data_IF_745526153291
#
_entry.id   IF_745526153291
#
_cell.length_a   1.000
_cell.length_b   1.000
_cell.length_c   1.000
_cell.angle_alpha   90.00
_cell.angle_beta   90.00
_cell.angle_gamma   90.00
#
_symmetry.space_group_name_H-M   'P 1'
#
loop_
_entity.id
_entity.type
_entity.pdbx_description
1 polymer ?
#
# COMPACT_ATOMS: atom_id res chain seq x y z
N UNK A 1 2.93 45.09 -31.43
CA UNK A 1 3.14 44.44 -31.01
C UNK A 1 3.26 42.77 -31.70
N UNK A 2 1.99 43.02 -32.37
CA UNK A 2 2.09 41.67 -33.48
C UNK A 2 3.21 41.52 -34.55
N UNK A 3 3.42 42.48 -34.89
CA UNK A 3 4.19 43.32 -36.54
C UNK A 3 5.36 42.97 -36.40
N UNK A 4 6.02 42.95 -35.19
CA UNK A 4 7.33 42.54 -35.08
C UNK A 4 8.43 41.29 -34.51
N UNK A 5 7.17 40.78 -33.91
CA UNK A 5 7.09 38.69 -34.69
C UNK A 5 7.47 38.23 -35.73
N UNK A 6 6.56 38.94 -36.71
CA UNK A 6 6.43 38.56 -37.67
C UNK A 6 7.57 38.49 -38.90
N UNK A 7 8.86 39.35 -38.68
CA UNK A 7 9.90 39.89 -39.84
C UNK A 7 11.04 39.03 -38.69
N UNK A 8 10.54 38.60 -37.75
CA UNK A 8 11.94 37.88 -36.92
C UNK A 8 12.71 37.04 -37.29
N UNK A 9 13.94 37.09 -37.45
CA UNK A 9 14.72 36.14 -37.84
C UNK A 9 15.05 34.71 -37.01
N UNK A 10 15.62 33.94 -37.35
CA UNK A 10 15.67 32.12 -36.87
C UNK A 10 16.53 32.46 -35.35
N UNK A 11 17.86 33.58 -35.52
CA UNK A 11 18.50 33.37 -34.49
C UNK A 11 17.71 34.71 -33.36
N UNK A 12 17.24 35.49 -33.86
CA UNK A 12 16.75 36.58 -33.02
C UNK A 12 15.73 36.13 -32.19
N UNK A 13 14.83 34.92 -32.66
CA UNK A 13 13.98 34.07 -31.89
C UNK A 13 14.32 32.88 -31.44
N UNK A 14 15.41 32.62 -31.21
CA UNK A 14 16.25 31.36 -30.52
C UNK A 14 16.76 32.42 -29.02
N UNK A 15 17.26 33.20 -29.40
CA UNK A 15 18.07 34.49 -28.44
C UNK A 15 16.60 34.87 -27.26
N UNK A 16 15.51 35.73 -28.16
CA UNK A 16 14.47 35.93 -27.39
C UNK A 16 13.59 34.86 -26.62
N UNK A 17 13.69 33.46 -27.29
CA UNK A 17 13.13 32.13 -26.02
C UNK A 17 14.53 32.18 -25.05
N UNK A 18 15.49 32.26 -25.34
CA UNK A 18 16.51 31.78 -24.08
C UNK A 18 16.59 32.98 -22.95
N UNK A 19 16.33 34.28 -23.24
CA UNK A 19 16.26 35.33 -22.02
C UNK A 19 14.47 35.17 -21.71
N UNK A 20 13.75 34.28 -22.48
CA UNK A 20 12.63 34.18 -21.46
C UNK A 20 12.70 33.37 -20.56
N UNK A 21 13.56 31.91 -21.22
CA UNK A 21 13.51 31.12 -20.35
C UNK A 21 14.48 30.77 -18.92
N UNK A 22 15.77 32.35 -19.24
CA UNK A 22 16.36 32.91 -18.27
C UNK A 22 15.53 33.13 -17.24
N UNK A 23 14.74 33.95 -17.17
CA UNK A 23 13.95 35.55 -16.68
C UNK A 23 13.29 34.33 -16.17
N UNK A 24 12.02 33.23 -16.89
CA UNK A 24 11.31 32.37 -15.83
C UNK A 24 12.11 31.74 -14.97
N UNK A 25 13.42 31.40 -15.28
CA UNK A 25 14.52 30.51 -14.21
C UNK A 25 14.24 31.04 -13.25
N UNK A 26 15.06 32.39 -13.32
CA UNK A 26 15.26 33.14 -12.07
C UNK A 26 13.87 33.71 -11.24
N UNK A 27 12.86 33.80 -11.63
CA UNK A 27 11.54 34.06 -11.46
C UNK A 27 11.18 32.56 -10.44
N UNK A 28 11.47 31.46 -11.37
CA UNK A 28 11.17 30.37 -10.12
C UNK A 28 12.30 29.90 -9.06
N UNK A 29 13.42 30.61 -9.36
CA UNK A 29 14.57 30.18 -8.00
C UNK A 29 14.21 31.55 -7.01
N UNK A 30 13.47 32.38 -7.20
CA UNK A 30 12.98 33.13 -6.38
C UNK A 30 11.64 32.93 -5.22
N UNK A 31 10.76 32.13 -6.32
CA UNK A 31 9.45 31.82 -5.47
C UNK A 31 9.89 31.53 -3.96
N UNK A 32 8.62 31.80 -3.35
CA UNK A 32 8.54 31.29 -1.66
C UNK A 32 7.97 29.72 -2.46
N UNK A 33 8.18 28.90 -0.83
CA UNK A 33 7.61 27.73 -0.75
C UNK A 33 6.13 27.44 -0.98
N UNK A 34 5.16 28.11 -0.81
CA UNK A 34 3.38 28.43 -0.71
C UNK A 34 3.17 29.01 -2.42
N UNK A 35 3.94 29.72 -2.80
CA UNK A 35 3.71 30.39 -4.46
C UNK A 35 4.13 28.86 -4.93
N UNK A 36 5.18 28.16 -5.01
CA UNK A 36 5.72 27.06 -5.65
C UNK A 36 4.86 26.06 -5.60
N UNK A 37 4.37 26.04 -4.35
CA UNK A 37 3.05 24.53 -4.18
C UNK A 37 2.09 25.00 -4.89
N UNK A 38 1.43 26.33 -4.86
CA UNK A 38 0.11 26.75 -5.45
C UNK A 38 0.37 26.88 -6.86
N UNK A 39 1.42 26.90 -7.79
CA UNK A 39 1.50 26.98 -9.12
C UNK A 39 1.62 25.56 -9.24
N UNK A 40 2.40 24.54 -8.38
CA UNK A 40 2.25 22.90 -9.06
C UNK A 40 0.93 22.25 -8.61
N UNK A 41 0.28 22.98 -7.54
CA UNK A 41 -1.31 22.59 -7.78
C UNK A 41 -1.93 22.86 -9.02
N UNK A 42 -2.05 23.79 -9.27
CA UNK A 42 -2.81 24.54 -10.71
C UNK A 42 -2.29 23.82 -11.63
N UNK A 43 -1.35 23.40 -11.97
CA UNK A 43 -0.37 22.55 -12.85
C UNK A 43 -0.95 20.93 -13.32
N UNK A 44 -1.06 20.83 -11.88
CA UNK A 44 -1.62 19.40 -11.80
C UNK A 44 -3.24 19.45 -12.02
N UNK A 45 -4.35 19.93 -11.45
CA UNK A 45 -5.40 20.87 -12.18
C UNK A 45 -5.46 20.68 -13.64
N UNK A 46 -4.77 21.55 -13.94
CA UNK A 46 -4.64 21.61 -15.62
C UNK A 46 -4.42 20.31 -16.56
N UNK A 47 -3.27 19.56 -16.01
CA UNK A 47 -3.44 18.13 -16.63
C UNK A 47 -4.48 17.62 -16.01
N UNK A 48 -4.83 17.25 -14.88
CA UNK A 48 -6.02 16.42 -14.90
C UNK A 48 -7.15 16.94 -15.69
N UNK A 49 -7.27 17.90 -15.88
CA UNK A 49 -8.72 18.18 -16.71
C UNK A 49 -8.29 18.15 -18.25
N UNK A 50 -6.98 17.95 -18.82
CA UNK A 50 -7.17 17.90 -19.99
C UNK A 50 -6.54 15.86 -20.34
N UNK A 51 -6.18 15.59 -18.97
CA UNK A 51 -6.06 14.25 -19.06
C UNK A 51 -7.93 13.37 -19.56
N UNK A 52 -8.98 14.17 -18.43
CA UNK A 52 -10.07 13.93 -18.61
C UNK A 52 -10.79 14.50 -19.70
N UNK A 53 -10.73 15.32 -20.42
CA UNK A 53 -10.99 15.25 -21.64
C UNK A 53 -10.32 14.50 -23.57
N UNK A 54 -9.63 13.84 -22.73
CA UNK A 54 -8.71 13.05 -23.68
C UNK A 54 -9.41 12.47 -24.24
N UNK A 55 -9.31 11.95 -25.58
CA UNK A 55 -10.08 10.88 -26.59
C UNK A 55 -9.34 9.39 -26.07
N UNK A 56 -10.17 8.09 -26.51
CA UNK A 56 -9.53 6.77 -26.47
C UNK A 56 -8.04 7.29 -27.16
N UNK A 57 -7.93 7.02 -28.14
CA UNK A 57 -6.63 7.82 -29.26
C UNK A 57 -5.58 8.07 -28.72
N UNK A 58 -6.51 9.31 -28.51
CA UNK A 58 -5.22 10.40 -27.42
C UNK A 58 -4.33 9.96 -26.31
N UNK A 59 -5.80 8.90 -25.81
CA UNK A 59 -4.75 8.33 -24.16
C UNK A 59 -4.18 7.57 -24.37
N UNK A 60 -4.46 6.51 -25.59
CA UNK A 60 -3.47 5.18 -26.27
C UNK A 60 -2.37 6.21 -26.80
N UNK A 61 -2.30 6.91 -27.14
CA UNK A 61 -0.86 8.15 -28.24
C UNK A 61 0.05 7.96 -26.55
N UNK A 62 -0.60 8.53 -26.16
CA UNK A 62 0.11 9.13 -24.68
C UNK A 62 0.78 8.13 -23.60
N UNK A 63 0.03 6.80 -24.47
CA UNK A 63 0.60 5.81 -23.20
C UNK A 63 1.63 4.97 -23.84
N UNK A 64 1.92 5.19 -25.01
CA UNK A 64 2.57 4.62 -25.94
C UNK A 64 4.02 5.20 -25.84
N UNK A 65 3.72 6.28 -26.22
CA UNK A 65 4.74 7.28 -26.51
C UNK A 65 5.54 7.54 -24.94
N UNK A 66 4.83 7.41 -23.83
CA UNK A 66 5.36 7.04 -22.33
C UNK A 66 5.62 6.01 -22.60
N UNK A 67 5.88 4.97 -22.65
CA UNK A 67 5.72 3.30 -22.40
C UNK A 67 7.06 3.47 -23.63
N UNK A 68 7.37 4.18 -24.71
CA UNK A 68 8.96 3.81 -25.64
C UNK A 68 9.65 5.25 -24.72
N UNK A 69 9.54 6.07 -24.14
CA UNK A 69 10.29 6.95 -23.61
C UNK A 69 11.01 6.64 -22.28
N UNK A 70 10.35 5.62 -21.50
CA UNK A 70 10.65 4.72 -20.42
C UNK A 70 11.12 3.61 -20.80
N UNK A 71 11.16 2.92 -22.26
CA UNK A 71 11.60 1.57 -22.38
C UNK A 71 13.56 2.52 -23.18
N UNK A 72 13.25 3.67 -23.85
CA UNK A 72 14.72 4.39 -23.93
C UNK A 72 15.61 4.75 -23.07
N UNK A 73 14.84 5.12 -21.54
CA UNK A 73 16.03 5.38 -20.70
C UNK A 73 16.49 4.34 -19.73
N UNK A 74 15.97 3.40 -20.05
CA UNK A 74 16.06 1.64 -19.57
C UNK A 74 17.80 1.16 -20.53
N UNK A 75 17.24 1.08 -21.88
CA UNK A 75 18.50 0.85 -22.92
C UNK A 75 19.58 1.57 -22.87
N UNK A 76 19.70 2.98 -21.96
CA UNK A 76 20.66 3.77 -21.26
C UNK A 76 21.05 3.84 -20.21
N UNK A 77 20.16 3.59 -18.93
CA UNK A 77 20.31 2.99 -17.99
C UNK A 77 21.58 2.28 -17.38
N UNK A 78 22.39 3.11 -16.57
CA UNK A 78 23.46 1.83 -15.73
C UNK A 78 24.02 1.18 -15.20
N UNK A 79 24.59 0.36 -15.07
CA UNK A 79 24.14 -0.76 -14.12
C UNK A 79 23.56 -1.02 -12.71
N UNK A 80 24.51 0.52 -12.31
CA UNK A 80 24.13 0.71 -10.69
C UNK A 80 22.60 1.54 -10.55
N UNK A 81 22.03 2.57 -11.29
CA UNK A 81 21.29 2.75 -12.13
C UNK A 81 20.14 1.24 -11.82
N UNK A 82 20.17 0.71 -12.50
CA UNK A 82 19.20 -0.62 -13.03
C UNK A 82 18.86 -1.58 -11.82
N UNK A 83 19.92 -1.63 -10.85
CA UNK A 83 20.44 -2.66 -9.68
C UNK A 83 19.31 -1.66 -8.79
N UNK A 84 19.80 -0.28 -8.55
CA UNK A 84 18.98 0.58 -7.78
C UNK A 84 17.65 0.45 -7.41
N UNK A 85 17.25 0.54 -8.71
CA UNK A 85 15.86 0.36 -9.31
C UNK A 85 15.11 -0.45 -8.93
N UNK A 86 15.97 -1.94 -9.05
CA UNK A 86 14.99 -3.52 -8.63
C UNK A 86 15.11 -3.77 -7.12
N UNK A 87 16.21 -3.24 -6.36
CA UNK A 87 15.93 -2.99 -5.10
C UNK A 87 14.94 -2.67 -4.52
N UNK A 88 14.92 -1.02 -5.38
CA UNK A 88 13.55 -0.39 -5.15
C UNK A 88 12.48 -1.05 -5.20
N UNK A 89 11.74 -1.47 -6.54
CA UNK A 89 10.99 -2.83 -6.79
C UNK A 89 10.61 -3.47 -5.62
N UNK A 90 11.56 -4.27 -5.49
CA UNK A 90 11.69 -5.80 -4.60
C UNK A 90 11.18 -4.85 -3.23
N UNK A 91 12.29 -3.93 -2.52
CA UNK A 91 11.39 -3.61 -1.43
C UNK A 91 10.05 -3.41 -1.34
N UNK A 92 9.78 -2.41 -2.26
CA UNK A 92 8.24 -1.67 -2.54
C UNK A 92 6.74 -3.15 -2.26
N UNK A 93 7.74 -4.08 -3.37
CA UNK A 93 6.73 -5.98 -2.91
C UNK A 93 6.75 -6.21 -2.18
N UNK A 94 8.01 -5.83 -1.00
CA UNK A 94 8.27 -6.59 0.39
C UNK A 94 7.01 -6.03 1.51
N UNK A 95 7.15 -4.83 1.66
CA UNK A 95 6.59 -3.66 2.13
C UNK A 95 4.59 -3.71 1.51
N UNK A 96 3.99 -3.83 0.38
CA UNK A 96 2.84 -4.36 -0.21
C UNK A 96 2.44 -5.88 0.60
N UNK A 97 3.77 -6.78 0.71
CA UNK A 97 3.43 -8.25 1.14
C UNK A 97 2.88 -7.87 3.18
N UNK A 98 3.68 -7.79 3.29
CA UNK A 98 3.54 -7.60 4.91
C UNK A 98 2.62 -6.53 5.18
N UNK A 99 2.49 -5.21 5.10
CA UNK A 99 0.43 -4.71 4.35
C UNK A 99 -0.57 -5.68 4.61
N UNK A 100 -0.22 -6.19 3.40
CA UNK A 100 -1.56 -7.32 2.93
C UNK A 100 -1.34 -8.48 4.23
N UNK A 101 -0.03 -8.82 4.88
CA UNK A 101 -0.04 -9.90 5.59
C UNK A 101 -0.73 -9.42 7.18
N UNK A 102 -0.09 -8.17 7.60
CA UNK A 102 -0.57 -7.66 8.73
C UNK A 102 -2.04 -7.22 9.05
N UNK A 103 -2.80 -6.88 7.83
CA UNK A 103 -4.06 -6.27 7.74
C UNK A 103 -4.60 -7.51 7.85
N UNK A 104 -4.83 -8.93 7.60
CA UNK A 104 -5.20 -9.78 7.63
C UNK A 104 -5.87 -10.50 8.77
N UNK A 105 -4.54 -10.09 9.80
CA UNK A 105 -5.42 -10.39 12.04
C UNK A 105 -5.17 -9.45 12.50
N UNK A 106 -5.21 -8.24 12.02
CA UNK A 106 -4.76 -6.84 12.69
C UNK A 106 -6.43 -6.62 13.24
N UNK A 107 -7.43 -7.18 12.27
CA UNK A 107 -9.12 -6.59 12.25
C UNK A 107 -9.10 -7.66 13.43
N UNK A 108 -8.06 -8.41 14.23
CA UNK A 108 -8.35 -9.18 15.42
C UNK A 108 -7.49 -9.22 16.32
N UNK A 109 -7.05 -8.15 16.46
CA UNK A 109 -5.98 -7.70 17.48
C UNK A 109 -6.92 -7.39 18.87
N UNK A 110 -6.36 -8.05 19.79
CA UNK A 110 -7.57 -8.36 20.72
C UNK A 110 -9.05 -8.68 20.81
N UNK A 111 -9.12 -9.10 19.65
CA UNK A 111 -10.77 -9.80 19.32
C UNK A 111 -10.94 -10.79 20.61
N UNK A 112 -10.25 -11.88 21.25
CA UNK A 112 -10.59 -12.38 22.34
C UNK A 112 -11.16 -11.92 23.85
N UNK A 113 -10.23 -10.65 23.46
CA UNK A 113 -10.74 -9.87 25.16
C UNK A 113 -11.34 -8.81 25.18
N UNK A 114 -11.87 -8.05 23.90
CA UNK A 114 -12.53 -6.92 23.28
C UNK A 114 -13.85 -7.53 22.10
N UNK A 115 -14.74 -8.09 22.43
CA UNK A 115 -15.12 -8.18 21.60
C UNK A 115 -16.21 -7.70 20.83
N UNK A 116 -15.97 -7.39 19.95
CA UNK A 116 -16.84 -6.70 18.80
C UNK A 116 -17.94 -6.66 18.20
N UNK A 117 -19.52 -6.68 18.34
CA UNK A 117 -20.56 -7.24 17.66
C UNK A 117 -20.75 -6.96 16.67
N UNK A 118 -20.03 -5.59 16.03
CA UNK A 118 -20.25 -5.10 14.40
C UNK A 118 -19.46 -6.56 13.37
N UNK A 119 -17.93 -6.90 14.21
CA UNK A 119 -17.33 -8.22 13.46
C UNK A 119 -18.06 -9.45 13.17
N UNK A 120 -18.35 -9.46 11.83
CA UNK A 120 -19.12 -10.59 11.54
C UNK A 120 -18.20 -12.05 11.50
N UNK A 121 -17.68 -12.65 13.28
CA UNK A 121 -17.06 -13.13 13.42
C UNK A 121 -17.12 -14.72 12.85
N UNK A 122 -18.26 -15.32 12.66
CA UNK A 122 -18.89 -16.62 12.54
C UNK A 122 -18.91 -17.15 10.74
N UNK A 123 -18.66 -15.94 9.76
CA UNK A 123 -18.62 -16.17 8.81
C UNK A 123 -17.01 -15.27 8.18
N UNK A 124 -16.13 -15.10 9.06
CA UNK A 124 -14.87 -14.51 9.24
C UNK A 124 -13.92 -15.90 8.76
N UNK A 125 -13.47 -15.76 7.17
CA UNK A 125 -12.48 -16.86 6.38
C UNK A 125 -11.52 -16.85 6.85
N UNK A 126 -10.57 -16.25 8.25
CA UNK A 126 -9.87 -16.83 9.06
C UNK A 126 -10.48 -17.53 10.15
N UNK A 127 -11.09 -17.38 10.23
CA UNK A 127 -11.82 -17.55 12.15
C UNK A 127 -12.58 -18.73 11.48
N UNK A 128 -12.18 -20.52 12.23
CA UNK A 128 -12.34 -21.57 11.95
C UNK A 128 -12.81 -21.47 13.32
N UNK A 129 -14.43 -21.55 13.76
CA UNK A 129 -14.75 -22.18 14.77
C UNK A 129 -14.94 -23.29 14.69
N UNK A 130 -14.58 -24.60 14.90
CA UNK A 130 -14.82 -25.85 14.79
C UNK A 130 -15.60 -26.48 15.59
N UNK A 131 -16.99 -27.87 14.93
CA UNK A 131 -17.85 -28.47 16.29
C UNK A 131 -17.14 -28.45 17.46
N UNK A 132 -18.00 -28.46 18.41
CA UNK A 132 -17.46 -29.24 20.17
C UNK A 132 -17.89 -30.19 20.05
N UNK A 133 -17.18 -31.52 19.44
CA UNK A 133 -17.89 -33.00 19.12
C UNK A 133 -16.78 -33.45 19.85
N UNK A 134 -15.47 -33.18 20.65
CA UNK A 134 -14.77 -34.35 20.98
C UNK A 134 -15.62 -34.39 22.35
N UNK A 135 -15.25 -35.55 22.96
CA UNK A 135 -16.01 -35.88 24.33
C UNK A 135 -14.77 -35.85 25.63
N UNK A 136 -14.84 -34.58 26.57
CA UNK A 136 -14.29 -34.77 27.65
C UNK A 136 -14.31 -35.93 28.61
N UNK A 137 -13.25 -36.60 29.25
CA UNK A 137 -12.72 -37.88 29.34
C UNK A 137 -13.30 -37.50 31.22
N UNK A 138 -12.93 -36.62 31.45
CA UNK A 138 -13.61 -36.55 32.82
C UNK A 138 -14.80 -35.98 33.54
N UNK A 139 -15.34 -35.14 32.38
CA UNK A 139 -17.33 -34.81 32.59
C UNK A 139 -18.12 -35.09 32.06
N UNK A 140 -17.04 -35.95 30.60
CA UNK A 140 -18.15 -36.46 29.38
C UNK A 140 -18.96 -35.14 28.81
N UNK A 141 -18.78 -34.00 29.07
CA UNK A 141 -18.87 -32.93 28.27
C UNK A 141 -18.52 -32.66 26.81
N UNK A 142 -18.79 -32.05 25.90
CA UNK A 142 -18.26 -31.68 24.69
C UNK A 142 -17.54 -30.62 24.50
N UNK A 143 -16.15 -30.93 24.25
CA UNK A 143 -15.19 -30.05 23.95
C UNK A 143 -14.27 -29.80 22.78
N UNK A 144 -13.85 -28.65 22.23
CA UNK A 144 -13.25 -28.16 20.97
C UNK A 144 -11.89 -29.56 20.88
N UNK A 145 -11.58 -30.43 19.64
CA UNK A 145 -10.40 -30.89 19.79
C UNK A 145 -9.00 -30.79 19.95
N UNK A 146 -8.90 -29.01 20.14
CA UNK A 146 -6.95 -28.39 20.52
C UNK A 146 -7.44 -27.91 22.31
N UNK A 147 -9.17 -28.56 22.45
CA UNK A 147 -9.32 -27.66 23.77
C UNK A 147 -8.40 -28.34 24.92
N UNK A 148 -7.75 -27.71 26.06
CA UNK A 148 -6.68 -28.43 27.01
C UNK A 148 -7.68 -28.79 28.07
N UNK A 149 -6.98 -30.30 28.40
CA UNK A 149 -7.78 -31.39 29.01
C UNK A 149 -8.66 -30.26 30.51
N UNK A 150 -9.59 -30.28 30.89
CA UNK A 150 -9.54 -29.92 32.44
C UNK A 150 -10.20 -28.83 32.05
N UNK A 151 -10.40 -27.81 31.14
CA UNK A 151 -11.24 -26.33 30.83
C UNK A 151 -12.39 -26.85 31.32
N UNK A 152 -13.26 -27.80 30.59
CA UNK A 152 -14.79 -27.85 30.85
C UNK A 152 -15.00 -28.41 32.43
N UNK A 153 -14.11 -28.92 33.11
CA UNK A 153 -14.12 -28.69 34.58
C UNK A 153 -13.89 -28.58 35.50
N UNK A 154 -13.41 -27.26 35.05
CA UNK A 154 -13.29 -25.82 36.03
C UNK A 154 -14.15 -25.10 37.15
N UNK A 155 -15.47 -25.18 36.07
CA UNK A 155 -16.68 -25.25 37.15
C UNK A 155 -18.07 -25.68 36.77
N UNK A 156 -18.16 -25.89 38.02
CA UNK A 156 -20.06 -26.87 37.42
C UNK A 156 -20.42 -28.16 37.96
N UNK A 157 -19.40 -29.36 37.82
CA UNK A 157 -19.80 -30.53 37.91
C UNK A 157 -19.14 -31.57 38.55
N UNK A 158 -18.97 -32.03 39.85
CA UNK A 158 -18.23 -33.04 40.69
C UNK A 158 -17.04 -33.57 39.92
N UNK A 159 -15.97 -32.86 41.13
CA UNK A 159 -14.57 -33.03 40.60
C UNK A 159 -14.48 -34.35 41.56
N UNK A 160 -13.91 -35.65 40.25
CA UNK A 160 -12.95 -36.46 40.75
C UNK A 160 -11.95 -35.86 41.03
N UNK A 161 -11.02 -36.50 42.58
CA UNK A 161 -10.00 -36.35 43.41
C UNK A 161 -8.98 -36.77 42.44
N UNK A 162 -8.16 -35.55 42.29
CA UNK A 162 -6.98 -35.69 41.47
C UNK A 162 -5.61 -35.58 42.26
N UNK A 163 -5.33 -37.56 42.51
CA UNK A 163 -4.24 -38.06 43.23
C UNK A 163 -3.38 -37.82 42.43
N UNK A 164 -2.41 -36.59 43.14
CA UNK A 164 -1.03 -36.05 42.44
C UNK A 164 -0.04 -37.19 42.68
N UNK A 165 0.16 -38.30 42.14
CA UNK A 165 1.45 -39.00 42.34
C UNK A 165 2.79 -38.43 41.69
N UNK A 166 3.40 -37.64 42.09
CA UNK A 166 4.65 -37.08 42.02
C UNK A 166 5.39 -38.14 41.65
N UNK A 167 5.47 -38.30 40.39
CA UNK A 167 6.91 -39.14 40.05
C UNK A 167 8.35 -38.05 40.21
N UNK A 168 8.74 -38.10 41.50
CA UNK A 168 10.11 -37.41 41.10
C UNK A 168 10.95 -38.62 40.76
N UNK A 169 11.28 -39.28 39.47
CA UNK A 169 12.97 -39.83 39.07
C UNK A 169 13.95 -38.50 39.78
N UNK A 170 14.62 -39.30 40.24
CA UNK A 170 16.39 -38.57 40.81
C UNK A 170 17.45 -38.67 39.41
#
# INVERSE_FOLDING_TARGET
MKVAKFNETFPQAELRKLEQAERDAAHRAAETPERSQARCRRQAEYLASQRAAETPEQSQARRLQHATYMASQRDTETIEAAESRKRAVAERAQQRRLIFTKNRWGVFDKAAFEYDETLGYESHKLIKIEAMNEKCRFCSALKWKEEFAGMCCLEGGSSPSFNRRASRTS
#
